data_IF_411821492055
#
_entry.id   IF_411821492055
#
_cell.length_a   1.000
_cell.length_b   1.000
_cell.length_c   1.000
_cell.angle_alpha   90.00
_cell.angle_beta   90.00
_cell.angle_gamma   90.00
#
_symmetry.space_group_name_H-M   'P 1'
#
loop_
_entity.id
_entity.type
_entity.pdbx_description
1 polymer ?
#
# COMPACT_ATOMS: atom_id res chain seq x y z
N UNK A 1 12.29 -5.53 29.48
CA UNK A 1 11.98 -6.54 28.47
C UNK A 1 11.94 -5.47 27.18
N UNK A 2 11.56 -4.13 27.10
CA UNK A 2 11.73 -3.57 26.10
C UNK A 2 13.06 -3.23 25.77
N UNK A 3 14.50 -3.11 26.30
CA UNK A 3 15.18 -2.95 25.78
C UNK A 3 15.67 -4.16 24.71
N UNK A 4 15.57 -5.66 25.15
CA UNK A 4 16.20 -6.63 24.89
C UNK A 4 14.88 -6.65 23.27
N UNK A 5 13.54 -6.20 23.00
CA UNK A 5 13.25 -6.29 21.94
C UNK A 5 13.79 -5.21 20.77
N UNK A 6 14.08 -3.85 21.24
CA UNK A 6 14.77 -2.50 21.10
C UNK A 6 16.18 -3.50 20.23
N UNK A 7 16.88 -4.14 21.15
CA UNK A 7 17.89 -4.63 20.82
C UNK A 7 18.31 -5.86 19.24
N UNK A 8 17.04 -6.39 19.70
CA UNK A 8 16.61 -7.29 18.81
C UNK A 8 16.14 -6.72 16.86
N UNK A 9 15.19 -5.89 17.47
CA UNK A 9 14.93 -4.49 15.86
C UNK A 9 16.46 -3.87 15.55
N UNK A 10 17.26 -3.43 16.81
CA UNK A 10 18.42 -3.01 16.10
C UNK A 10 19.46 -3.91 15.02
N UNK A 11 19.78 -5.35 15.88
CA UNK A 11 20.40 -6.43 15.20
C UNK A 11 19.77 -6.74 13.13
N UNK A 12 18.39 -6.65 13.23
CA UNK A 12 17.98 -6.75 12.02
C UNK A 12 18.22 -5.25 11.23
N UNK A 13 18.80 -4.50 11.65
CA UNK A 13 18.95 -3.55 10.92
C UNK A 13 19.94 -3.13 10.37
N UNK A 14 21.02 -3.52 10.80
CA UNK A 14 22.57 -3.59 10.83
C UNK A 14 23.39 -4.79 9.71
N UNK A 15 22.15 -5.89 8.96
CA UNK A 15 22.63 -6.63 7.95
C UNK A 15 23.59 -6.04 7.24
N UNK A 16 24.64 -6.46 7.03
CA UNK A 16 25.41 -5.82 5.55
C UNK A 16 24.21 -5.88 4.00
N UNK A 17 24.67 -5.04 3.35
CA UNK A 17 24.17 -4.66 2.25
C UNK A 17 24.69 -5.80 1.11
N UNK A 18 24.28 -6.97 1.43
CA UNK A 18 24.04 -7.74 0.10
C UNK A 18 22.47 -8.03 -0.60
N UNK A 19 22.98 -7.63 -2.26
CA UNK A 19 21.63 -8.00 -2.81
C UNK A 19 21.38 -8.90 -2.52
N UNK A 20 20.25 -9.53 -1.96
CA UNK A 20 20.02 -11.02 -1.88
C UNK A 20 19.73 -11.63 -3.25
N UNK A 21 19.88 -12.93 -3.45
CA UNK A 21 19.41 -13.71 -4.58
C UNK A 21 17.99 -13.50 -4.65
N UNK A 22 17.36 -13.80 -5.73
CA UNK A 22 15.83 -13.96 -5.39
C UNK A 22 15.49 -14.19 -4.44
N UNK A 23 14.49 -13.31 -4.19
CA UNK A 23 13.45 -12.91 -3.29
C UNK A 23 12.50 -14.21 -3.31
N UNK A 24 12.05 -15.56 -2.26
CA UNK A 24 11.35 -16.18 -2.37
C UNK A 24 10.30 -16.11 -1.53
N UNK A 25 8.40 -16.63 -1.82
CA UNK A 25 7.46 -16.95 -0.95
C UNK A 25 7.21 -18.15 -0.09
N UNK A 26 7.47 -17.93 0.39
CA UNK A 26 7.03 -18.83 1.81
C UNK A 26 5.51 -18.51 2.28
N UNK A 27 4.73 -20.05 1.55
CA UNK A 27 2.78 -19.65 1.27
C UNK A 27 2.63 -20.48 2.42
N UNK A 28 1.65 -19.85 3.68
CA UNK A 28 1.44 -20.88 4.64
C UNK A 28 -0.50 -20.77 4.58
N UNK A 29 -1.11 -21.95 4.44
CA UNK A 29 -2.66 -21.62 4.47
C UNK A 29 -2.82 -21.84 5.83
N UNK A 30 -4.07 -21.28 5.96
CA UNK A 30 -4.79 -20.37 7.47
C UNK A 30 -5.68 -21.04 7.65
N UNK A 31 -6.64 -21.79 8.40
CA UNK A 31 -7.91 -21.44 8.61
C UNK A 31 -8.79 -21.39 9.92
N UNK A 32 -9.69 -20.69 10.19
CA UNK A 32 -10.07 -20.62 11.73
C UNK A 32 -10.92 -21.47 11.95
N UNK A 33 -10.32 -22.30 13.07
CA UNK A 33 -11.08 -23.68 13.91
C UNK A 33 -12.27 -22.93 14.61
N UNK A 34 -12.23 -21.95 15.82
CA UNK A 34 -13.24 -21.03 16.41
C UNK A 34 -12.68 -19.53 17.04
N UNK A 35 -13.95 -19.06 17.20
CA UNK A 35 -13.71 -18.03 18.25
C UNK A 35 -13.60 -18.18 19.15
N UNK A 36 -12.75 -17.78 20.32
CA UNK A 36 -12.62 -18.13 21.55
C UNK A 36 -12.53 -17.15 22.63
N UNK A 37 -13.59 -17.20 23.87
CA UNK A 37 -13.66 -15.69 24.80
C UNK A 37 -12.35 -16.31 25.47
N UNK A 38 -11.53 -14.66 25.59
CA UNK A 38 -10.29 -14.86 26.84
C UNK A 38 -10.31 -14.23 27.49
N UNK A 39 -11.42 -12.96 27.73
CA UNK A 39 -11.20 -12.10 29.30
C UNK A 39 -13.08 -12.46 28.87
N UNK A 40 -13.35 -12.37 30.72
CA UNK A 40 -14.62 -12.04 30.90
C UNK A 40 -14.98 -10.65 31.28
N UNK A 41 -15.64 -10.15 29.85
CA UNK A 41 -16.72 -8.89 30.00
C UNK A 41 -17.24 -8.47 31.30
N UNK A 42 -17.88 -9.68 31.61
CA UNK A 42 -18.71 -9.23 32.83
C UNK A 42 -18.13 -10.01 34.03
N UNK A 43 -17.37 -9.67 34.97
CA UNK A 43 -16.63 -10.74 35.77
C UNK A 43 -17.50 -9.77 37.55
N UNK A 44 -18.19 -11.06 38.32
CA UNK A 44 -19.20 -11.20 39.30
C UNK A 44 -18.76 -11.56 40.32
N UNK A 45 -18.83 -10.00 41.06
CA UNK A 45 -17.54 -10.46 42.65
C UNK A 45 -16.45 -9.91 42.55
N UNK A 46 -15.82 -9.52 43.73
CA UNK A 46 -14.55 -9.27 44.43
C UNK A 46 -13.47 -9.83 43.50
N UNK A 47 -13.40 -11.15 43.66
CA UNK A 47 -12.68 -12.19 43.39
C UNK A 47 -12.22 -12.69 41.99
N UNK A 48 -13.61 -12.18 41.01
CA UNK A 48 -13.37 -12.88 40.27
C UNK A 48 -13.20 -11.59 38.93
N UNK A 49 -13.43 -10.49 39.04
CA UNK A 49 -12.77 -9.28 39.30
C UNK A 49 -11.44 -9.30 39.34
N UNK A 50 -10.95 -9.94 40.17
CA UNK A 50 -9.18 -9.40 40.38
C UNK A 50 -8.70 -10.76 39.44
N UNK A 51 -9.51 -11.99 39.40
CA UNK A 51 -8.66 -12.83 38.36
C UNK A 51 -9.40 -12.29 36.92
N UNK A 52 -9.98 -11.41 36.24
CA UNK A 52 -10.38 -11.27 35.21
C UNK A 52 -9.12 -9.97 34.79
N UNK A 53 -8.65 -9.27 36.05
CA UNK A 53 -7.62 -8.20 35.65
C UNK A 53 -6.12 -9.18 35.55
N UNK A 54 -6.18 -10.02 36.18
CA UNK A 54 -4.60 -10.68 36.13
C UNK A 54 -4.77 -11.39 34.75
N UNK A 55 -5.96 -12.07 34.16
CA UNK A 55 -5.75 -12.70 32.68
C UNK A 55 -5.87 -11.71 31.81
N UNK A 56 -6.41 -10.55 31.83
CA UNK A 56 -6.44 -9.46 30.46
C UNK A 56 -5.13 -9.24 30.43
N UNK A 57 -4.97 -8.99 32.08
CA UNK A 57 -2.97 -8.22 31.74
C UNK A 57 -2.11 -9.39 31.05
N UNK A 58 -2.53 -11.06 31.11
CA UNK A 58 -1.45 -11.81 30.80
C UNK A 58 -1.87 -11.83 29.22
N UNK A 59 -3.27 -11.90 28.48
CA UNK A 59 -3.81 -11.67 26.99
C UNK A 59 -3.41 -10.63 26.71
N UNK A 60 -3.16 -9.45 27.31
CA UNK A 60 -2.34 -8.27 26.72
C UNK A 60 -0.67 -8.21 26.23
N UNK A 61 -0.29 -9.08 27.25
CA UNK A 61 1.09 -9.57 26.89
C UNK A 61 1.38 -10.40 25.52
N UNK A 62 0.37 -11.61 25.71
CA UNK A 62 0.38 -12.39 24.53
C UNK A 62 -0.05 -11.78 23.09
N UNK A 63 -0.96 -10.79 23.04
CA UNK A 63 -1.74 -9.85 21.77
C UNK A 63 -0.20 -9.45 21.13
N UNK A 64 0.42 -8.66 22.03
CA UNK A 64 1.18 -7.86 21.78
C UNK A 64 2.81 -8.69 21.41
N UNK A 65 2.52 -9.72 22.05
CA UNK A 65 3.76 -11.16 21.23
C UNK A 65 3.66 -11.77 20.13
N UNK A 66 2.07 -11.73 20.01
CA UNK A 66 1.59 -12.57 18.89
C UNK A 66 1.67 -11.44 17.47
N UNK A 67 1.40 -9.96 17.41
CA UNK A 67 0.99 -9.01 16.61
C UNK A 67 2.20 -8.67 16.08
N UNK A 68 3.38 -8.70 17.47
CA UNK A 68 5.13 -8.05 16.84
C UNK A 68 5.61 -9.17 16.47
N UNK A 69 5.51 -10.39 16.94
CA UNK A 69 6.55 -11.18 17.09
C UNK A 69 5.88 -12.51 16.20
N UNK A 70 5.15 -13.52 16.78
CA UNK A 70 4.73 -14.98 15.81
C UNK A 70 4.04 -14.73 14.65
N UNK A 71 3.03 -13.37 14.68
CA UNK A 71 2.66 -13.12 13.07
C UNK A 71 3.28 -12.83 11.99
N UNK A 72 4.66 -11.92 12.30
CA UNK A 72 5.60 -11.58 11.38
C UNK A 72 6.90 -12.46 10.97
N UNK A 73 6.90 -13.07 12.42
CA UNK A 73 9.08 -13.62 12.24
C UNK A 73 9.17 -15.15 12.51
N UNK A 74 7.40 -15.37 12.94
CA UNK A 74 7.52 -17.00 14.11
C UNK A 74 6.48 -17.41 13.32
N UNK A 75 6.22 -18.10 12.30
CA UNK A 75 4.79 -18.29 11.73
C UNK A 75 4.63 -19.92 12.38
N UNK A 76 5.54 -20.79 11.61
CA UNK A 76 5.86 -21.76 11.85
C UNK A 76 3.75 -23.16 11.94
N UNK A 77 4.20 -24.16 11.55
CA UNK A 77 3.08 -24.47 11.49
C UNK A 77 2.33 -25.21 12.60
N UNK A 78 0.75 -25.48 12.74
CA UNK A 78 0.40 -26.01 13.99
C UNK A 78 -0.74 -25.16 14.34
N UNK A 79 -1.32 -25.67 15.29
CA UNK A 79 -2.45 -24.80 16.22
C UNK A 79 -1.95 -23.47 16.48
N UNK A 80 -2.50 -22.49 16.36
CA UNK A 80 -2.02 -21.11 16.78
C UNK A 80 -3.59 -20.11 17.06
N UNK A 81 -3.14 -19.45 18.05
CA UNK A 81 -3.73 -18.52 18.19
C UNK A 81 -3.01 -16.75 18.28
N UNK A 82 -4.98 -16.07 17.31
CA UNK A 82 -4.57 -15.14 16.67
C UNK A 82 -5.57 -13.87 17.49
N UNK A 83 -4.99 -13.37 18.11
CA UNK A 83 -5.71 -12.12 19.29
C UNK A 83 -6.28 -10.96 18.58
N UNK A 84 -7.49 -11.22 18.47
CA UNK A 84 -8.29 -9.62 18.14
C UNK A 84 -7.65 -8.43 17.80
N UNK A 85 -7.41 -7.72 17.10
CA UNK A 85 -7.08 -6.17 16.94
C UNK A 85 -8.57 -5.11 17.60
N UNK A 86 -9.54 -5.84 16.85
CA UNK A 86 -11.10 -5.27 17.53
C UNK A 86 -11.47 -5.19 18.58
N UNK A 87 -11.98 -6.49 18.96
CA UNK A 87 -12.69 -7.03 20.47
C UNK A 87 -11.27 -7.47 21.50
N UNK A 88 -10.74 -6.59 22.32
CA UNK A 88 -10.15 -7.27 23.10
C UNK A 88 -9.88 -8.26 24.64
N UNK A 89 -11.81 -8.85 23.93
CA UNK A 89 -11.83 -9.83 24.90
C UNK A 89 -12.43 -11.60 23.85
N UNK A 90 -12.03 -11.60 22.63
CA UNK A 90 -11.87 -12.73 21.72
C UNK A 90 -10.13 -12.82 21.20
N UNK A 91 -10.46 -13.98 20.53
CA UNK A 91 -8.99 -14.77 19.89
C UNK A 91 -9.59 -15.31 19.25
N UNK A 92 -9.20 -16.28 18.12
CA UNK A 92 -9.32 -16.84 17.16
C UNK A 92 -7.98 -18.28 17.28
N UNK A 93 -8.21 -19.15 17.35
CA UNK A 93 -7.87 -20.58 17.26
C UNK A 93 -7.70 -21.08 15.69
N UNK A 94 -6.54 -20.74 15.13
CA UNK A 94 -6.49 -21.28 13.79
C UNK A 94 -5.49 -22.70 13.64
N UNK A 95 -5.38 -22.92 12.50
CA UNK A 95 -4.76 -24.03 12.10
C UNK A 95 -3.78 -23.44 10.69
N UNK A 96 -2.79 -23.51 11.19
CA UNK A 96 -1.84 -23.43 9.80
C UNK A 96 -0.66 -24.24 9.82
N UNK A 97 -0.73 -24.39 7.95
CA UNK A 97 0.19 -25.52 7.40
C UNK A 97 1.08 -24.73 5.97
N UNK A 98 2.04 -25.07 6.83
CA UNK A 98 3.05 -24.85 4.84
C UNK A 98 2.43 -25.38 3.77
N UNK A 99 2.15 -24.65 2.87
CA UNK A 99 1.73 -24.89 1.29
C UNK A 99 2.71 -25.97 0.16
N UNK A 100 2.85 -26.61 -0.02
CA UNK A 100 4.06 -27.00 -0.78
C UNK A 100 3.93 -26.58 -2.06
N UNK A 101 3.00 -26.91 -2.56
CA UNK A 101 2.68 -26.56 -4.23
C UNK A 101 1.16 -26.13 -3.97
N UNK A 102 0.60 -25.59 -5.44
CA UNK A 102 -0.54 -25.69 -5.58
C UNK A 102 -1.88 -26.72 -5.21
N UNK A 103 -1.72 -27.92 -5.96
CA UNK A 103 -2.30 -29.33 -5.42
C UNK A 103 -2.38 -29.51 -3.92
N UNK A 104 -1.28 -29.14 -2.89
CA UNK A 104 -1.62 -29.04 -1.93
C UNK A 104 -2.47 -27.96 -1.03
N UNK A 105 -2.22 -27.25 -1.65
CA UNK A 105 -3.38 -25.82 -1.32
C UNK A 105 -4.78 -26.02 -1.60
N UNK A 106 -5.24 -26.63 -3.02
CA UNK A 106 -6.32 -27.42 -2.80
C UNK A 106 -7.00 -28.37 -2.17
N UNK A 107 -5.84 -29.22 -1.24
CA UNK A 107 -6.24 -29.99 -0.41
C UNK A 107 -6.49 -29.47 0.58
N UNK A 108 -5.83 -28.33 1.26
CA UNK A 108 -6.11 -27.58 2.64
C UNK A 108 -7.14 -26.92 2.21
N UNK A 109 -7.96 -26.36 1.24
CA UNK A 109 -8.95 -25.44 0.78
C UNK A 109 -10.20 -25.96 1.12
N UNK A 110 -10.10 -27.51 1.39
CA UNK A 110 -10.75 -29.02 1.28
C UNK A 110 -12.33 -29.02 0.11
N UNK A 111 -11.83 -28.53 -0.91
CA UNK A 111 -12.55 -29.01 -2.32
C UNK A 111 -12.25 -29.57 -2.65
N UNK A 112 -12.73 -30.52 -4.14
CA UNK A 112 -12.74 -31.23 -4.89
C UNK A 112 -12.27 -30.60 -6.14
N UNK A 113 -12.65 -29.52 -6.66
CA UNK A 113 -11.96 -28.74 -7.75
C UNK A 113 -12.20 -27.35 -7.60
N UNK A 114 -12.37 -26.20 -8.36
CA UNK A 114 -12.28 -25.12 -8.39
C UNK A 114 -13.82 -24.57 -8.35
N UNK A 115 -14.42 -24.98 -9.18
CA UNK A 115 -15.96 -24.99 -9.40
C UNK A 115 -16.54 -24.96 -7.67
N UNK A 116 -16.02 -25.59 -6.79
CA UNK A 116 -16.53 -25.80 -5.11
C UNK A 116 -16.31 -24.99 -4.53
N UNK A 117 -15.14 -23.75 -4.69
CA UNK A 117 -14.74 -22.81 -3.99
C UNK A 117 -15.39 -21.91 -3.99
N UNK A 118 -15.55 -21.16 -2.74
CA UNK A 118 -15.93 -19.66 -2.64
C UNK A 118 -15.02 -19.11 -3.29
N UNK A 119 -15.93 -17.30 -3.70
CA UNK A 119 -14.87 -16.99 -4.17
C UNK A 119 -13.90 -15.98 -3.33
N UNK A 120 -14.24 -16.22 -2.05
CA UNK A 120 -12.56 -15.60 -1.11
C UNK A 120 -11.73 -16.78 -1.56
N UNK A 121 -12.10 -18.17 -1.48
CA UNK A 121 -11.25 -19.24 -1.91
C UNK A 121 -9.89 -19.05 -3.34
N UNK A 122 -11.14 -18.88 -4.39
CA UNK A 122 -10.98 -18.22 -5.56
C UNK A 122 -9.70 -17.55 -5.41
N UNK A 123 -9.69 -16.10 -4.61
CA UNK A 123 -8.89 -15.17 -4.58
C UNK A 123 -7.77 -15.43 -3.87
N UNK A 124 -8.09 -16.40 -3.05
CA UNK A 124 -6.76 -16.83 -2.70
C UNK A 124 -5.32 -17.87 -3.36
N UNK A 125 -6.52 -18.52 -4.14
CA UNK A 125 -5.68 -19.31 -5.02
C UNK A 125 -4.96 -18.89 -6.28
N UNK A 126 -5.94 -17.31 -6.50
CA UNK A 126 -5.14 -16.57 -7.62
C UNK A 126 -3.96 -15.52 -7.23
N UNK A 127 -4.24 -15.57 -5.70
CA UNK A 127 -2.97 -14.80 -5.20
C UNK A 127 -1.85 -15.79 -5.30
N UNK A 128 -1.80 -16.80 -4.97
CA UNK A 128 -0.97 -18.50 -4.82
C UNK A 128 -0.36 -17.68 -6.34
N UNK A 129 -1.08 -18.31 -7.27
CA UNK A 129 -0.90 -18.35 -9.31
C UNK A 129 -0.03 -17.11 -9.14
N UNK A 130 -0.62 -16.00 -9.02
CA UNK A 130 -0.14 -14.76 -9.31
C UNK A 130 1.37 -14.48 -8.81
N UNK A 131 1.75 -14.88 -7.69
CA UNK A 131 2.99 -14.94 -6.70
C UNK A 131 4.13 -15.25 -7.63
N UNK A 132 3.68 -16.54 -8.59
CA UNK A 132 4.18 -17.28 -9.51
C UNK A 132 4.48 -17.02 -10.73
N UNK A 133 3.76 -15.61 -11.27
CA UNK A 133 4.00 -15.19 -12.86
C UNK A 133 5.03 -13.94 -12.89
N UNK A 134 5.56 -14.16 -14.30
CA UNK A 134 6.90 -13.22 -14.72
C UNK A 134 7.01 -11.95 -13.95
N UNK A 135 5.67 -11.22 -14.02
CA UNK A 135 5.66 -10.03 -13.22
C UNK A 135 5.93 -9.48 -11.98
N UNK A 136 5.73 -10.69 -11.35
CA UNK A 136 6.18 -10.64 -9.58
C UNK A 136 7.72 -11.17 -9.65
N UNK A 137 8.21 -11.81 -10.80
CA UNK A 137 9.30 -12.25 -10.51
C UNK A 137 10.41 -11.37 -10.93
N UNK A 138 9.87 -10.44 -11.98
CA UNK A 138 10.48 -9.40 -12.88
C UNK A 138 10.98 -8.57 -11.58
N UNK A 139 9.99 -8.25 -10.30
CA UNK A 139 10.35 -7.46 -9.13
C UNK A 139 11.08 -8.05 -7.89
N UNK A 140 11.27 -9.18 -7.60
CA UNK A 140 11.90 -9.89 -6.76
C UNK A 140 13.13 -9.24 -6.19
N UNK A 141 13.92 -9.45 -7.48
CA UNK A 141 15.11 -8.61 -7.33
C UNK A 141 14.93 -6.84 -6.65
N UNK A 142 14.67 -6.44 -6.78
CA UNK A 142 14.26 -5.23 -6.11
C UNK A 142 13.57 -5.26 -5.07
N UNK A 143 13.26 -6.46 -4.17
CA UNK A 143 13.18 -6.41 -2.76
C UNK A 143 14.27 -6.39 -1.55
N UNK A 144 14.37 -5.95 -1.09
CA UNK A 144 15.39 -5.61 0.19
C UNK A 144 15.77 -7.11 0.78
N UNK A 145 13.78 -8.16 1.01
CA UNK A 145 14.12 -9.41 2.06
C UNK A 145 14.47 -10.64 0.83
N UNK A 146 15.12 -11.38 1.59
CA UNK A 146 15.61 -12.85 0.41
C UNK A 146 14.14 -13.88 0.66
N UNK A 147 13.03 -13.69 1.54
CA UNK A 147 11.98 -14.27 1.97
C UNK A 147 10.97 -13.75 2.70
N UNK A 148 9.96 -13.78 2.01
CA UNK A 148 8.58 -13.32 2.63
C UNK A 148 7.52 -14.61 2.67
N UNK A 149 7.46 -14.38 3.67
CA UNK A 149 6.12 -15.13 4.34
C UNK A 149 4.67 -14.84 3.62
N UNK A 150 3.78 -15.59 3.15
CA UNK A 150 2.39 -15.30 2.63
C UNK A 150 1.36 -15.97 3.43
N UNK A 151 0.57 -15.52 4.49
CA UNK A 151 -0.69 -16.28 5.18
C UNK A 151 -1.58 -15.94 4.22
N UNK A 152 -2.24 -16.81 3.50
CA UNK A 152 -3.46 -17.29 3.50
C UNK A 152 -4.81 -17.40 4.46
N UNK A 153 -5.08 -16.42 4.52
CA UNK A 153 -6.45 -16.68 5.93
C UNK A 153 -7.30 -17.07 4.97
N UNK A 154 -8.15 -18.65 5.61
CA UNK A 154 -9.63 -18.12 4.87
C UNK A 154 -10.36 -18.15 6.35
N UNK A 155 -11.35 -17.44 6.06
CA UNK A 155 -12.48 -16.99 6.96
C UNK A 155 -13.86 -18.16 6.84
N UNK A 156 -13.36 -18.90 5.52
CA UNK A 156 -14.86 -19.54 5.35
C UNK A 156 -15.75 -20.24 6.66
N UNK A 157 -16.79 -19.97 6.46
CA UNK A 157 -17.63 -20.67 7.86
C UNK A 157 -17.56 -19.50 8.95
N UNK A 158 -17.01 -18.33 9.15
CA UNK A 158 -17.04 -17.15 10.15
C UNK A 158 -17.44 -15.53 9.18
N UNK A 159 -18.08 -16.01 8.09
CA UNK A 159 -17.91 -14.99 7.13
C UNK A 159 -19.46 -14.16 7.49
N UNK A 160 -20.51 -14.87 8.42
CA UNK A 160 -21.56 -13.72 8.53
C UNK A 160 -21.34 -12.97 9.81
N UNK A 161 -21.63 -11.73 9.10
CA UNK A 161 -21.03 -10.28 10.14
C UNK A 161 -21.89 -10.28 11.13
N UNK A 162 -22.98 -10.40 11.20
CA UNK A 162 -23.92 -10.79 12.95
C UNK A 162 -22.99 -11.59 13.78
N UNK A 163 -22.76 -12.87 13.16
CA UNK A 163 -22.62 -13.51 14.31
C UNK A 163 -20.68 -13.39 14.67
N UNK A 164 -20.49 -12.96 13.43
CA UNK A 164 -18.90 -12.58 13.52
C UNK A 164 -18.07 -11.17 13.43
N UNK A 165 -18.53 -9.74 14.11
CA UNK A 165 -18.30 -8.51 13.39
C UNK A 165 -17.20 -8.05 12.99
N UNK A 166 -16.42 -8.82 13.98
CA UNK A 166 -14.71 -8.39 13.52
C UNK A 166 -14.08 -9.18 13.07
N UNK A 167 -14.41 -10.31 12.26
CA UNK A 167 -13.58 -11.09 11.29
C UNK A 167 -12.95 -10.41 10.37
N UNK A 168 -13.60 -9.70 9.71
CA UNK A 168 -13.54 -8.76 8.33
C UNK A 168 -12.06 -8.22 8.77
N UNK A 169 -12.16 -7.34 9.62
CA UNK A 169 -11.36 -6.53 10.70
C UNK A 169 -10.10 -6.93 10.67
N UNK A 170 -10.19 -8.00 11.71
CA UNK A 170 -9.03 -8.58 12.48
C UNK A 170 -8.07 -9.49 11.37
N UNK A 171 -8.39 -9.79 9.96
CA UNK A 171 -7.89 -10.20 8.83
C UNK A 171 -7.47 -9.86 7.98
N UNK A 172 -7.77 -8.20 8.05
CA UNK A 172 -7.64 -7.20 6.86
C UNK A 172 -6.36 -7.76 6.57
N UNK A 173 -6.38 -7.62 4.95
CA UNK A 173 -4.78 -7.98 4.37
C UNK A 173 -3.99 -6.79 4.75
N UNK A 174 -2.60 -7.03 4.97
CA UNK A 174 -1.46 -6.35 5.12
C UNK A 174 -0.01 -7.11 4.99
N UNK A 175 1.20 -5.88 5.48
CA UNK A 175 2.17 -6.38 4.87
C UNK A 175 3.19 -5.69 6.26
N UNK A 176 3.79 -6.67 6.98
CA UNK A 176 4.91 -6.10 7.92
C UNK A 176 6.20 -6.09 7.20
N UNK A 177 6.27 -6.44 5.82
CA UNK A 177 7.45 -6.67 5.09
C UNK A 177 8.28 -8.08 4.78
N UNK A 178 8.33 -8.80 5.86
CA UNK A 178 8.89 -9.77 6.26
C UNK A 178 7.49 -10.79 6.12
N UNK A 179 6.05 -10.58 6.48
CA UNK A 179 5.13 -10.91 6.05
C UNK A 179 3.65 -10.74 5.56
N UNK A 180 3.15 -10.85 4.61
CA UNK A 180 2.43 -10.79 4.05
C UNK A 180 0.78 -11.19 4.49
N UNK A 181 -0.23 -11.20 4.64
CA UNK A 181 -1.37 -11.79 4.49
C UNK A 181 -2.63 -11.39 3.65
N UNK A 182 -2.91 -12.34 3.56
CA UNK A 182 -4.02 -12.49 2.74
C UNK A 182 -5.90 -12.94 3.45
N UNK A 183 -6.75 -12.77 3.00
CA UNK A 183 -7.88 -12.98 3.79
C UNK A 183 -9.10 -13.31 3.45
N UNK A 184 -9.68 -14.38 2.81
CA UNK A 184 -11.14 -14.95 1.99
C UNK A 184 -11.77 -13.91 2.22
N UNK A 185 -12.30 -13.78 3.49
CA UNK A 185 -13.57 -12.94 3.63
C UNK A 185 -13.32 -11.76 3.24
N UNK A 186 -12.45 -10.85 3.17
CA UNK A 186 -12.00 -9.51 2.76
C UNK A 186 -12.07 -9.67 0.94
N UNK A 187 -12.49 -10.79 0.39
CA UNK A 187 -12.79 -11.55 -0.96
C UNK A 187 -13.79 -12.20 -1.86
N UNK A 188 -14.66 -12.23 -0.69
CA UNK A 188 -16.30 -13.19 -0.90
C UNK A 188 -17.61 -12.74 -1.73
N UNK A 189 -16.49 -12.45 -3.21
CA UNK A 189 -17.93 -11.56 -3.36
C UNK A 189 -17.15 -12.28 -5.19
N UNK A 190 -18.04 -12.40 -5.84
CA UNK A 190 -17.63 -13.08 -7.83
C UNK A 190 -16.92 -11.78 -8.14
N UNK A 191 -15.81 -12.55 -8.89
CA UNK A 191 -14.68 -12.05 -9.52
C UNK A 191 -13.87 -11.26 -9.01
N UNK A 192 -13.82 -11.60 -7.77
CA UNK A 192 -12.34 -10.40 -6.51
C UNK A 192 -11.32 -11.27 -6.82
N UNK A 193 -10.84 -12.25 -7.90
CA UNK A 193 -9.66 -12.46 -8.24
C UNK A 193 -8.58 -11.32 -8.41
N UNK A 194 -9.18 -10.54 -9.51
CA UNK A 194 -8.40 -9.59 -10.11
C UNK A 194 -8.41 -8.44 -8.35
N UNK A 195 -8.95 -8.52 -7.59
CA UNK A 195 -8.74 -7.38 -6.93
C UNK A 195 -7.69 -7.90 -5.82
N UNK A 196 -7.84 -9.26 -5.07
CA UNK A 196 -6.82 -9.84 -4.48
C UNK A 196 -5.58 -9.71 -5.24
N UNK A 197 -4.77 -10.22 -6.11
CA UNK A 197 -3.77 -10.24 -7.35
C UNK A 197 -3.61 -8.54 -7.12
N UNK A 198 -4.37 -7.54 -7.35
CA UNK A 198 -3.50 -6.00 -6.98
C UNK A 198 -3.56 -6.10 -5.35
N UNK A 199 -4.19 -6.31 -4.72
CA UNK A 199 -3.79 -5.73 -3.30
C UNK A 199 -2.45 -7.06 -2.58
N UNK A 200 -2.70 -8.11 -3.51
CA UNK A 200 -1.07 -8.51 -3.04
C UNK A 200 0.19 -8.36 -3.76
N UNK A 201 -0.04 -7.71 -4.84
CA UNK A 201 1.37 -6.76 -5.58
C UNK A 201 0.86 -5.33 -4.27
N UNK A 202 0.34 -5.08 -3.99
CA UNK A 202 0.38 -3.72 -2.57
C UNK A 202 1.64 -4.02 -1.71
N UNK A 203 0.64 -5.29 -0.90
CA UNK A 203 1.76 -5.76 -0.15
C UNK A 203 3.21 -6.50 -0.15
N UNK A 204 3.56 -6.81 -1.40
CA UNK A 204 4.53 -6.97 -1.34
C UNK A 204 5.30 -6.03 -2.13
N UNK A 205 4.92 -4.64 -2.65
CA UNK A 205 5.68 -3.70 -2.61
C UNK A 205 6.18 -2.79 -1.30
N UNK A 206 5.49 -3.19 -0.32
CA UNK A 206 5.77 -2.49 1.02
C UNK A 206 7.10 -3.75 1.67
N UNK A 207 7.03 -5.25 0.67
CA UNK A 207 8.54 -5.84 1.36
C UNK A 207 10.16 -4.81 0.81
N UNK A 208 9.62 -4.27 -0.29
CA UNK A 208 10.88 -3.95 -1.00
C UNK A 208 11.45 -2.86 -0.22
N UNK A 209 10.85 -2.47 0.86
CA UNK A 209 11.16 -0.90 1.92
C UNK A 209 11.34 -1.03 3.24
N UNK A 210 12.98 -0.50 3.76
CA UNK A 210 12.65 -0.61 5.15
C UNK A 210 12.25 1.01 5.65
N UNK A 211 12.19 1.67 5.07
CA UNK A 211 11.45 3.61 5.30
C UNK A 211 10.81 2.82 6.40
N UNK A 212 10.95 3.96 7.55
CA UNK A 212 10.31 3.91 8.99
C UNK A 212 9.23 5.15 8.43
N UNK A 213 8.23 4.83 8.89
CA UNK A 213 6.83 5.58 8.32
C UNK A 213 6.98 6.36 9.72
N UNK A 214 6.36 7.57 9.47
CA UNK A 214 6.32 8.61 10.97
C UNK A 214 5.65 8.08 11.97
N UNK A 215 6.30 8.18 13.31
CA UNK A 215 5.89 7.64 14.37
C UNK A 215 4.53 7.94 15.55
N UNK A 216 3.63 8.72 15.09
CA UNK A 216 3.28 9.57 15.49
C UNK A 216 1.46 9.62 14.35
N UNK A 217 1.08 9.00 14.17
CA UNK A 217 -0.52 8.74 13.60
C UNK A 217 -0.10 9.02 12.14
N UNK A 218 1.01 8.25 11.42
CA UNK A 218 1.21 8.01 9.97
C UNK A 218 0.14 8.11 8.67
N UNK A 219 -1.11 8.04 9.19
CA UNK A 219 -2.61 8.21 8.57
C UNK A 219 -3.49 8.57 9.12
N UNK A 220 -3.30 9.64 9.90
CA UNK A 220 -4.27 10.27 11.03
C UNK A 220 -4.72 9.45 11.98
N UNK A 221 -6.09 10.35 12.62
CA UNK A 221 -6.66 10.01 13.94
C UNK A 221 -7.25 8.64 14.09
N UNK A 222 -7.79 8.52 12.91
CA UNK A 222 -8.61 6.58 12.90
C UNK A 222 -7.28 5.87 12.58
N UNK A 223 -6.55 6.24 12.05
CA UNK A 223 -5.54 4.97 11.69
C UNK A 223 -6.19 4.30 10.33
N UNK A 224 -7.05 4.78 9.71
CA UNK A 224 -7.59 4.33 8.06
C UNK A 224 -6.75 5.10 7.41
N UNK A 225 -6.33 4.84 6.04
CA UNK A 225 -5.99 5.62 4.65
C UNK A 225 -6.69 5.59 3.79
N UNK A 226 -6.97 6.56 2.57
CA UNK A 226 -7.02 6.23 1.43
C UNK A 226 -6.11 6.72 0.46
N UNK A 227 -6.14 6.27 -0.89
CA UNK A 227 -5.25 6.92 -1.70
C UNK A 227 -5.54 7.95 -1.94
N UNK A 228 -6.28 8.81 -1.95
CA UNK A 228 -6.73 10.57 -1.88
C UNK A 228 -6.52 11.16 -0.88
N UNK A 229 -6.07 10.74 0.47
CA UNK A 229 -6.06 11.33 1.82
C UNK A 229 -4.91 12.15 1.63
N UNK A 230 -5.05 13.35 2.09
CA UNK A 230 -3.91 13.97 2.22
C UNK A 230 -3.11 13.53 4.05
N UNK A 231 -2.03 12.81 3.64
CA UNK A 231 -1.55 12.05 5.17
C UNK A 231 -0.38 13.08 5.02
N UNK A 232 0.75 12.33 6.27
CA UNK A 232 1.95 12.48 6.19
C UNK A 232 2.69 12.18 5.10
N UNK A 233 4.05 13.18 4.70
CA UNK A 233 4.21 12.56 3.63
C UNK A 233 5.62 11.32 3.50
N UNK A 234 5.99 10.64 4.04
CA UNK A 234 6.74 9.36 4.35
C UNK A 234 5.42 8.55 4.00
N UNK A 235 4.41 8.41 4.74
CA UNK A 235 3.49 7.75 4.71
C UNK A 235 2.68 7.69 3.69
N UNK A 236 2.46 8.98 2.30
CA UNK A 236 2.35 9.29 1.34
C UNK A 236 3.05 8.45 0.40
N UNK A 237 4.37 8.67 0.79
CA UNK A 237 5.26 7.89 0.17
C UNK A 237 5.34 6.64 -0.44
N UNK A 238 5.44 5.96 0.96
CA UNK A 238 5.17 4.12 1.35
C UNK A 238 3.71 3.85 0.74
N UNK A 239 2.62 3.99 1.03
CA UNK A 239 1.67 4.05 0.11
C UNK A 239 1.88 3.75 -1.08
N UNK A 240 2.16 5.24 -2.10
CA UNK A 240 2.53 6.30 -2.99
C UNK A 240 3.15 4.42 -4.03
N UNK A 241 4.19 4.02 -3.26
CA UNK A 241 5.11 3.44 -3.99
C UNK A 241 4.37 2.16 -3.90
N UNK A 242 3.47 1.94 -3.38
CA UNK A 242 2.72 0.62 -3.04
C UNK A 242 1.73 0.36 -3.93
N UNK A 243 1.34 1.55 -4.56
CA UNK A 243 -0.09 1.82 -5.40
C UNK A 243 0.82 1.92 -6.38
N UNK A 244 2.01 2.30 -6.89
CA UNK A 244 2.44 2.73 -8.30
C UNK A 244 2.76 1.07 -8.60
N UNK A 245 3.29 0.01 -7.63
CA UNK A 245 3.88 -1.25 -7.94
C UNK A 245 2.25 -1.97 -8.25
N UNK A 246 1.08 -1.72 -8.17
CA UNK A 246 0.03 -2.13 -8.27
C UNK A 246 -0.66 -1.48 -9.85
N UNK A 247 -0.22 -0.15 -10.19
CA UNK A 247 -0.60 0.45 -11.34
C UNK A 247 0.22 -0.14 -12.56
N UNK A 248 1.11 -0.38 -12.23
CA UNK A 248 2.47 -1.43 -13.35
C UNK A 248 1.50 -2.48 -13.64
N UNK A 249 0.66 -3.05 -12.99
CA UNK A 249 0.28 -4.74 -12.86
C UNK A 249 -1.09 -4.36 -13.83
N UNK A 250 -1.70 -3.75 -12.87
CA UNK A 250 -3.28 -3.32 -13.92
C UNK A 250 -3.47 -1.90 -13.96
N UNK A 251 -4.01 -2.21 -15.29
CA UNK A 251 -4.80 -0.60 -16.18
C UNK A 251 -5.43 -0.66 -15.49
N UNK A 252 -6.53 -0.85 -14.85
CA UNK A 252 -8.01 -0.71 -14.14
C UNK A 252 -7.43 -0.23 -12.97
N UNK A 253 -6.60 -0.21 -11.87
CA UNK A 253 -5.95 0.22 -11.41
C UNK A 253 -5.47 1.53 -11.95
N UNK A 254 -4.78 1.83 -13.04
CA UNK A 254 -4.27 3.50 -13.31
C UNK A 254 -5.89 3.85 -13.18
N UNK A 255 -6.66 3.51 -13.84
CA UNK A 255 -7.87 4.19 -13.97
C UNK A 255 -8.30 4.74 -12.53
N UNK A 256 -8.64 3.88 -11.98
CA UNK A 256 -8.73 3.94 -10.59
C UNK A 256 -8.26 5.18 -9.33
N UNK A 257 -6.78 5.08 -9.75
CA UNK A 257 -6.44 6.28 -8.97
C UNK A 257 -6.63 6.80 -9.38
N UNK A 258 -6.19 7.39 -10.78
CA UNK A 258 -6.49 8.70 -11.68
C UNK A 258 -7.93 9.19 -11.30
N UNK A 259 -9.18 8.29 -11.25
CA UNK A 259 -10.21 9.02 -10.82
C UNK A 259 -10.39 9.40 -9.25
N UNK A 260 -9.59 8.28 -8.62
CA UNK A 260 -9.70 8.91 -6.75
C UNK A 260 -9.40 10.26 -6.21
N UNK A 261 -7.83 10.50 -6.74
CA UNK A 261 -7.61 11.80 -7.00
C UNK A 261 -7.85 13.32 -7.27
N UNK A 262 -9.13 13.09 -8.11
CA UNK A 262 -10.07 13.88 -8.39
C UNK A 262 -10.43 15.06 -7.18
N UNK A 263 -10.49 14.28 -5.81
CA UNK A 263 -10.76 14.88 -5.03
C UNK A 263 -9.85 14.83 -3.89
N UNK A 264 -9.31 15.62 -2.81
CA UNK A 264 -8.51 14.89 -1.75
C UNK A 264 -9.45 15.10 0.03
N UNK A 265 -9.17 13.93 0.39
CA UNK A 265 -9.89 13.45 1.63
C UNK A 265 -8.96 14.11 2.54
N UNK A 266 -9.33 15.58 3.61
CA UNK A 266 -8.30 15.53 5.02
C UNK A 266 -9.54 15.01 5.98
N UNK A 267 -9.29 14.45 7.03
CA UNK A 267 -9.52 14.04 8.06
C UNK A 267 -9.63 15.19 8.70
N UNK A 268 -10.94 15.32 9.96
CA UNK A 268 -11.21 16.08 10.42
C UNK A 268 -10.82 16.12 11.59
N UNK A 269 -9.85 17.65 12.04
CA UNK A 269 -8.64 18.16 13.15
C UNK A 269 -8.99 17.08 14.40
N UNK A 270 -10.60 17.36 14.69
CA UNK A 270 -10.78 17.22 16.36
C UNK A 270 -11.92 15.74 16.06
N UNK A 271 -12.16 15.06 15.09
CA UNK A 271 -13.24 14.08 14.62
C UNK A 271 -12.49 12.68 14.33
N UNK A 272 -11.87 11.57 14.89
CA UNK A 272 -11.62 10.46 13.93
C UNK A 272 -12.44 10.07 12.99
N UNK A 273 -12.03 9.64 11.62
CA UNK A 273 -12.75 9.09 10.87
C UNK A 273 -13.90 9.84 10.21
N UNK A 274 -14.09 11.19 10.02
CA UNK A 274 -14.58 12.34 9.84
C UNK A 274 -13.92 13.03 8.53
N UNK A 275 -14.31 13.17 7.37
CA UNK A 275 -13.54 13.87 6.06
C UNK A 275 -14.46 14.38 5.27
N UNK A 276 -13.74 15.43 5.06
CA UNK A 276 -14.05 16.60 4.04
C UNK A 276 -13.42 16.40 2.91
N UNK A 277 -14.05 16.67 1.83
CA UNK A 277 -13.58 16.40 0.32
C UNK A 277 -13.34 17.61 -0.10
N UNK A 278 -12.07 17.98 -0.89
CA UNK A 278 -12.06 19.83 -1.49
C UNK A 278 -11.09 19.32 -2.76
N UNK A 279 -11.19 19.93 -3.39
CA UNK A 279 -10.30 20.26 -4.68
C UNK A 279 -8.75 20.11 -4.47
N UNK A 280 -8.02 19.67 -5.65
CA UNK A 280 -7.06 19.59 -5.35
C UNK A 280 -5.97 20.90 -5.48
N UNK A 281 -6.86 21.99 -6.71
CA UNK A 281 -6.84 23.63 -6.11
C UNK A 281 -7.04 24.11 -5.17
N UNK A 282 -7.59 23.50 -4.08
CA UNK A 282 -7.24 24.65 -2.66
C UNK A 282 -5.79 24.24 -1.67
N UNK A 283 -5.27 22.87 -2.68
CA UNK A 283 -3.86 22.79 -1.63
C UNK A 283 -2.69 23.53 -2.03
N UNK A 284 -1.90 23.60 -1.52
CA UNK A 284 -0.36 23.95 -2.07
C UNK A 284 0.43 22.50 -2.91
N UNK A 285 1.20 22.96 -2.80
CA UNK A 285 2.42 22.20 -3.91
C UNK A 285 2.68 20.69 -2.68
N UNK A 286 3.15 21.01 -1.79
CA UNK A 286 3.50 20.44 -0.48
C UNK A 286 2.68 19.15 0.12
N UNK A 287 1.52 20.30 -0.18
CA UNK A 287 -0.04 19.21 0.05
C UNK A 287 -0.42 17.79 -0.66
N UNK A 288 0.05 18.70 -1.96
CA UNK A 288 -0.40 17.54 -2.66
C UNK A 288 0.35 16.25 -2.77
N UNK A 289 1.56 16.18 -2.43
CA UNK A 289 2.83 15.31 -2.24
C UNK A 289 2.89 14.82 -1.32
N UNK A 290 1.80 15.05 -0.79
CA UNK A 290 1.34 14.58 1.02
C UNK A 290 -0.04 13.39 0.45
N UNK A 291 -0.34 13.11 -0.50
CA UNK A 291 -1.55 12.53 -0.88
C UNK A 291 -0.35 10.89 -1.98
N UNK A 292 -1.32 9.69 -1.49
CA UNK A 292 -0.53 8.59 -1.55
C UNK A 292 -0.83 8.37 -3.39
N UNK A 293 -1.77 8.78 -3.87
CA UNK A 293 -2.45 8.55 -5.31
C UNK A 293 -1.59 9.44 -6.34
N UNK A 294 -1.31 10.33 -5.66
CA UNK A 294 -0.55 11.85 -6.37
C UNK A 294 0.50 11.35 -6.65
N UNK A 295 1.25 10.77 -5.37
CA UNK A 295 3.03 10.06 -5.47
C UNK A 295 2.96 8.76 -6.82
N UNK A 296 1.92 7.96 -6.28
CA UNK A 296 2.03 6.93 -7.02
C UNK A 296 1.58 7.12 -9.02
N UNK A 297 1.08 8.41 -9.09
CA UNK A 297 0.77 9.13 -10.46
C UNK A 297 2.11 9.00 -11.03
N UNK A 298 3.20 10.25 -10.24
CA UNK A 298 4.73 10.51 -10.55
C UNK A 298 5.08 9.38 -10.43
N UNK A 299 5.34 8.36 -10.21
CA UNK A 299 6.26 7.36 -9.98
C UNK A 299 5.74 6.42 -11.42
N UNK A 300 4.34 6.66 -11.62
CA UNK A 300 3.59 5.48 -12.51
C UNK A 300 4.07 6.13 -13.87
N UNK A 301 3.77 7.65 -13.92
CA UNK A 301 4.25 8.44 -15.50
C UNK A 301 5.87 8.92 -15.75
N UNK A 302 6.71 8.76 -14.75
CA UNK A 302 8.18 8.45 -14.67
C UNK A 302 8.50 7.19 -15.22
N UNK A 303 7.91 5.82 -15.24
CA UNK A 303 7.96 4.79 -15.15
C UNK A 303 7.87 4.26 -16.75
N UNK A 304 6.28 4.84 -17.13
CA UNK A 304 5.70 4.99 -18.92
C UNK A 304 6.38 6.33 -19.69
N UNK A 305 6.47 7.25 -19.38
CA UNK A 305 6.98 8.42 -19.88
C UNK A 305 8.02 8.23 -20.22
N UNK A 306 9.28 8.45 -19.75
CA UNK A 306 10.43 8.49 -19.36
C UNK A 306 11.18 7.16 -20.35
N UNK A 307 11.68 7.38 -20.95
CA UNK A 307 12.44 6.37 -21.78
C UNK A 307 13.50 5.56 -20.83
N UNK A 308 13.24 3.97 -20.70
CA UNK A 308 13.77 3.21 -19.50
C UNK A 308 13.40 3.20 -18.21
N UNK A 309 12.07 4.04 -18.20
CA UNK A 309 11.38 4.69 -16.90
C UNK A 309 11.32 3.84 -15.60
N UNK A 310 10.69 2.91 -15.99
CA UNK A 310 10.41 1.76 -15.07
C UNK A 310 11.91 1.33 -14.26
N UNK A 311 12.90 1.36 -15.02
CA UNK A 311 14.21 0.35 -14.53
C UNK A 311 14.82 1.45 -13.87
N UNK A 312 14.92 2.75 -14.35
CA UNK A 312 15.58 3.94 -13.89
C UNK A 312 14.76 4.03 -12.38
N UNK A 313 13.43 4.21 -12.17
CA UNK A 313 12.69 4.27 -10.90
C UNK A 313 13.30 3.58 -9.95
N UNK A 314 13.36 2.39 -9.98
CA UNK A 314 13.79 0.90 -9.40
C UNK A 314 14.92 1.09 -9.09
N UNK A 315 16.06 1.90 -9.70
CA UNK A 315 17.32 2.06 -9.80
C UNK A 315 17.42 2.91 -8.81
N UNK A 316 16.81 4.07 -8.54
CA UNK A 316 16.65 4.89 -7.83
C UNK A 316 16.29 4.58 -6.67
N UNK A 317 15.42 3.42 -6.64
CA UNK A 317 14.89 3.29 -5.52
C UNK A 317 15.80 2.23 -4.51
N UNK A 318 16.08 1.56 -5.02
CA UNK A 318 17.44 0.20 -4.37
C UNK A 318 18.33 0.90 -4.07
N UNK A 319 19.31 2.29 -5.37
CA UNK A 319 20.01 2.63 -4.31
C UNK A 319 19.85 3.86 -3.39
N UNK A 320 19.05 4.00 -2.83
CA UNK A 320 18.92 4.88 -1.47
C UNK A 320 18.28 3.86 -0.42
N UNK A 321 18.13 2.34 -0.38
CA UNK A 321 17.29 1.96 0.06
C UNK A 321 17.99 1.89 1.22
N UNK A 322 19.33 2.05 1.75
CA UNK A 322 20.18 2.50 3.29
C UNK A 322 19.34 3.76 3.82
N UNK A 323 18.74 4.84 3.41
CA UNK A 323 17.75 5.97 3.56
C UNK A 323 16.54 5.22 4.85
N UNK A 324 17.09 5.07 5.81
CA UNK A 324 15.71 4.84 6.89
C UNK A 324 14.31 6.06 7.05
N UNK A 325 14.75 7.31 6.25
CA UNK A 325 13.52 8.11 6.28
C UNK A 325 13.64 8.20 4.33
N UNK A 326 12.94 7.89 3.54
CA UNK A 326 12.63 8.00 2.58
C UNK A 326 11.78 8.50 2.26
N UNK A 327 11.53 9.39 1.06
CA UNK A 327 9.78 10.28 0.82
C UNK A 327 9.89 10.44 -1.22
N UNK A 328 8.81 10.89 -1.77
CA UNK A 328 9.14 11.16 -3.14
C UNK A 328 10.32 11.76 -3.90
N UNK A 329 10.61 13.34 -2.73
CA UNK A 329 11.80 13.87 -2.96
C UNK A 329 13.04 13.20 -3.07
N UNK A 330 13.50 11.79 -2.42
CA UNK A 330 14.47 11.36 -1.79
C UNK A 330 14.59 10.70 -3.52
N UNK A 331 13.77 10.09 -4.06
CA UNK A 331 13.60 8.91 -5.26
C UNK A 331 14.18 9.76 -6.44
N UNK A 332 12.63 11.13 -6.34
CA UNK A 332 13.34 11.51 -7.73
C UNK A 332 14.47 12.61 -7.64
N UNK A 333 14.79 13.12 -6.35
CA UNK A 333 16.48 13.60 -6.72
C UNK A 333 17.39 12.64 -6.41
N UNK A 334 17.60 11.99 -6.36
CA UNK A 334 18.30 10.64 -6.93
C UNK A 334 18.29 10.41 -8.07
N UNK A 335 16.98 10.08 -8.96
CA UNK A 335 16.54 9.69 -10.25
C UNK A 335 17.43 10.75 -11.02
N UNK A 336 16.86 11.94 -10.95
CA UNK A 336 17.13 13.21 -11.59
C UNK A 336 19.10 13.07 -11.74
N UNK A 337 19.42 12.79 -10.47
CA UNK A 337 21.07 13.04 -10.74
C UNK A 337 21.77 11.96 -11.21
N UNK A 338 21.45 10.66 -11.54
CA UNK A 338 21.61 9.36 -11.96
C UNK A 338 21.22 9.77 -13.52
N UNK A 339 20.34 10.95 -14.14
CA UNK A 339 19.51 10.76 -15.87
C UNK A 339 19.53 12.24 -16.18
N UNK A 340 20.69 12.77 -16.08
CA UNK A 340 20.41 14.48 -16.75
C UNK A 340 19.78 14.80 -17.37
N UNK A 341 19.58 13.81 -18.65
CA UNK A 341 18.93 14.06 -19.70
C UNK A 341 17.45 14.23 -19.95
N UNK A 342 16.60 13.43 -18.23
CA UNK A 342 15.75 13.01 -18.06
C UNK A 342 15.14 14.03 -17.53
N UNK A 343 15.93 15.20 -16.62
CA UNK A 343 14.97 16.38 -15.88
C UNK A 343 13.81 16.77 -16.14
N UNK A 344 14.29 17.03 -17.26
CA UNK A 344 12.92 18.04 -18.06
C UNK A 344 11.20 17.27 -18.09
N UNK A 345 11.53 16.48 -18.49
CA UNK A 345 10.38 14.88 -18.34
C UNK A 345 9.65 14.98 -17.51
N UNK A 346 11.18 14.28 -16.51
CA UNK A 346 10.40 14.02 -14.69
C UNK A 346 9.87 15.30 -13.82
N UNK A 347 10.52 16.55 -14.13
CA UNK A 347 10.35 17.71 -13.73
C UNK A 347 9.10 18.25 -14.28
N UNK A 348 8.50 18.49 -15.67
CA UNK A 348 7.18 18.30 -15.97
C UNK A 348 6.17 17.23 -15.79
N UNK A 349 6.63 16.24 -15.29
CA UNK A 349 5.41 15.23 -14.85
C UNK A 349 5.20 15.84 -13.49
N UNK A 350 6.38 15.77 -12.45
CA UNK A 350 6.04 16.66 -10.75
C UNK A 350 5.60 18.05 -10.84
N UNK A 351 5.86 18.60 -11.97
CA UNK A 351 4.61 20.39 -12.18
C UNK A 351 3.36 20.06 -12.39
N UNK A 352 3.12 18.96 -13.28
CA UNK A 352 1.77 19.19 -13.48
C UNK A 352 1.02 18.36 -12.39
N UNK A 353 1.36 17.34 -11.79
CA UNK A 353 0.74 16.82 -11.02
C UNK A 353 0.66 17.50 -9.17
N UNK A 354 1.95 18.78 -8.98
CA UNK A 354 1.18 19.36 -8.57
C UNK A 354 0.43 20.68 -8.70
N UNK A 355 0.12 20.54 -10.28
CA UNK A 355 -0.74 22.18 -10.20
C UNK A 355 0.39 23.50 -10.67
N UNK A 356 1.90 23.28 -10.81
CA UNK A 356 2.15 24.42 -10.67
C UNK A 356 2.92 24.94 -9.40
N UNK A 357 2.34 24.75 -8.17
CA UNK A 357 1.84 25.10 -7.44
C UNK A 357 3.38 24.76 -6.26
N UNK A 358 4.12 24.22 -6.69
CA UNK A 358 5.39 24.17 -6.04
C UNK A 358 6.56 25.55 -6.05
N UNK A 359 6.61 26.19 -4.98
CA UNK A 359 8.10 27.34 -5.57
C UNK A 359 9.05 26.52 -6.16
N UNK A 360 10.06 27.63 -6.87
CA UNK A 360 11.13 27.15 -7.50
C UNK A 360 12.03 26.31 -6.29
N UNK A 361 12.10 26.91 -5.24
CA UNK A 361 13.25 26.63 -4.35
C UNK A 361 12.63 25.26 -3.70
N UNK A 362 11.37 24.63 -3.32
CA UNK A 362 10.70 23.46 -3.12
C UNK A 362 11.37 22.49 -4.32
N UNK A 363 10.93 23.16 -5.05
CA UNK A 363 10.65 22.04 -6.71
C UNK A 363 12.48 22.07 -6.96
N UNK A 364 13.15 22.55 -6.45
CA UNK A 364 14.78 21.84 -6.75
C UNK A 364 14.71 20.83 -5.61
N UNK A 365 14.36 20.97 -4.37
CA UNK A 365 14.43 19.55 -3.72
C UNK A 365 13.79 18.11 -4.74
N UNK A 366 13.28 18.31 -5.35
CA UNK A 366 12.68 17.28 -5.97
C UNK A 366 13.66 16.88 -7.14
N UNK A 367 14.47 17.69 -8.01
CA UNK A 367 15.02 17.70 -9.68
C UNK A 367 16.33 17.94 -8.86
N UNK A 368 17.06 18.44 -8.03
CA UNK A 368 18.22 18.92 -7.94
C UNK A 368 18.64 20.42 -8.44
N UNK A 369 19.73 20.56 -8.89
CA UNK A 369 20.15 21.80 -8.91
C UNK A 369 21.22 21.87 -10.22
N UNK A 370 21.29 21.18 -10.83
CA UNK A 370 22.06 20.57 -12.38
C UNK A 370 21.80 21.71 -13.21
N UNK A 371 22.24 22.21 -13.63
CA UNK A 371 22.24 23.31 -15.46
C UNK A 371 20.81 22.89 -15.87
N UNK A 372 20.41 21.73 -16.68
CA UNK A 372 19.12 21.02 -16.90
C UNK A 372 17.77 21.47 -15.95
N UNK A 373 17.79 21.18 -14.36
CA UNK A 373 16.76 21.64 -13.44
C UNK A 373 17.08 23.17 -13.72
N UNK A 374 18.04 24.01 -13.75
CA UNK A 374 17.62 25.53 -13.51
C UNK A 374 17.34 26.26 -14.71
N UNK A 375 17.55 25.50 -15.86
CA UNK A 375 16.86 25.70 -17.44
C UNK A 375 15.74 25.44 -17.37
N UNK A 376 15.07 24.46 -16.43
CA UNK A 376 13.80 24.34 -16.31
C UNK A 376 13.07 25.32 -15.69
N UNK A 377 13.39 25.66 -14.52
CA UNK A 377 12.63 26.28 -13.90
C UNK A 377 12.62 27.66 -14.14
N UNK A 378 13.72 28.08 -14.90
CA UNK A 378 14.05 29.60 -15.68
C UNK A 378 12.60 29.31 -16.91
N UNK A 379 12.49 28.17 -17.43
CA UNK A 379 11.17 28.25 -18.53
C UNK A 379 9.78 27.88 -17.93
N UNK A 380 9.48 27.42 -16.87
CA UNK A 380 8.63 27.34 -15.67
C UNK A 380 8.04 29.09 -15.54
N UNK A 381 8.72 29.60 -15.11
CA UNK A 381 8.94 31.04 -14.93
C UNK A 381 8.11 31.66 -16.17
N UNK A 382 9.28 32.04 -16.83
CA UNK A 382 8.18 32.87 -18.04
C UNK A 382 6.88 31.93 -18.67
N UNK A 383 6.68 30.99 -18.94
CA UNK A 383 5.85 30.42 -19.00
C UNK A 383 4.41 30.75 -17.68
N UNK A 384 4.73 30.70 -16.88
CA UNK A 384 3.88 31.62 -15.69
C UNK A 384 3.66 33.25 -15.97
N UNK A 385 4.58 33.86 -16.45
CA UNK A 385 4.99 35.50 -16.66
C UNK A 385 3.99 35.23 -17.75
N UNK A 386 4.44 34.94 -19.56
CA UNK A 386 3.55 34.45 -20.33
C UNK A 386 1.87 34.20 -19.96
N UNK A 387 1.38 33.51 -19.62
CA UNK A 387 0.13 32.78 -19.27
C UNK A 387 -0.48 34.16 -18.36
N UNK A 388 -0.13 35.29 -17.59
CA UNK A 388 0.02 36.26 -16.50
C UNK A 388 -0.60 37.24 -17.15
N UNK A 389 0.58 37.47 -17.94
CA UNK A 389 0.30 38.91 -19.82
C UNK A 389 -1.01 38.03 -20.20
N UNK A 390 -1.22 36.92 -21.05
CA UNK A 390 -2.58 36.37 -21.88
C UNK A 390 -3.50 36.74 -20.99
N UNK A 391 -3.79 36.23 -20.25
CA UNK A 391 -4.78 36.73 -18.54
C UNK A 391 -5.59 37.82 -18.55
N UNK A 392 -4.76 38.98 -18.71
CA UNK A 392 -4.96 40.53 -19.46
C UNK A 392 -6.13 40.81 -20.26
N UNK A 393 -6.54 40.11 -21.09
CA UNK A 393 -7.63 40.00 -22.06
C UNK A 393 -9.19 38.73 -21.51
N UNK A 394 -10.24 39.55 -21.58
CA UNK A 394 -11.14 38.73 -21.11
C UNK A 394 -11.50 37.44 -21.96
N UNK A 395 -11.45 36.47 -20.97
CA UNK A 395 -11.13 35.05 -21.71
C UNK A 395 -12.54 34.19 -21.10
N UNK A 396 -13.57 34.02 -21.27
CA UNK A 396 -14.49 33.09 -20.49
C UNK A 396 -13.89 31.61 -20.53
N UNK A 397 -13.54 31.54 -19.63
CA UNK A 397 -12.92 29.77 -19.19
C UNK A 397 -13.67 28.67 -19.92
N UNK A 398 -12.76 27.93 -20.58
CA UNK A 398 -13.42 27.16 -21.42
C UNK A 398 -12.13 25.69 -21.24
N UNK A 399 -12.43 24.82 -20.04
CA UNK A 399 -11.95 23.73 -19.85
C UNK A 399 -10.24 23.33 -18.71
N UNK A 400 -10.55 23.29 -17.57
CA UNK A 400 -10.15 23.58 -16.10
C UNK A 400 -9.04 22.51 -15.92
N UNK A 401 -8.95 20.74 -16.94
CA UNK A 401 -8.47 19.79 -17.11
C UNK A 401 -7.38 19.08 -17.88
N UNK A 402 -6.48 19.16 -17.74
CA UNK A 402 -5.76 18.03 -18.98
C UNK A 402 -6.30 16.72 -18.93
N UNK A 403 -7.12 15.97 -18.55
CA UNK A 403 -7.93 14.75 -18.55
C UNK A 403 -9.61 15.01 -19.17
N UNK A 404 -9.88 16.14 -19.16
CA UNK A 404 -11.22 16.87 -20.84
C UNK A 404 -10.99 16.50 -21.85
N UNK A 405 -10.59 15.40 -22.37
CA UNK A 405 -10.10 14.95 -23.76
C UNK A 405 -11.71 14.20 -23.98
N UNK A 406 -12.42 15.57 -24.38
CA UNK A 406 -13.35 14.71 -25.59
C UNK A 406 -13.11 14.28 -26.57
N UNK A 407 -12.77 13.05 -26.55
CA UNK A 407 -12.61 12.27 -28.40
C UNK A 407 -13.77 12.61 -28.72
N UNK A 408 -14.18 13.53 -29.06
CA UNK A 408 -14.86 13.85 -30.63
C UNK A 408 -15.06 12.64 -31.39
N UNK A 409 -15.73 11.27 -31.15
CA UNK A 409 -15.74 10.52 -32.18
C UNK A 409 -17.26 10.90 -33.21
N UNK A 410 -16.63 11.72 -34.39
CA UNK A 410 -17.17 11.92 -35.57
C UNK A 410 -16.16 10.56 -36.08
N UNK A 411 -17.32 9.45 -36.10
CA UNK A 411 -16.82 8.56 -37.22
C UNK A 411 -18.40 7.59 -36.84
N UNK A 412 -19.06 6.96 -37.37
CA UNK A 412 -20.22 6.14 -37.49
C UNK A 412 -19.76 4.55 -36.90
N UNK A 413 -20.08 4.52 -35.79
CA UNK A 413 -20.10 2.80 -35.35
C UNK A 413 -19.88 2.08 -36.71
N UNK A 414 -19.24 0.99 -36.88
CA UNK A 414 -19.15 -0.12 -37.93
C UNK A 414 -19.99 -0.99 -36.99
N UNK A 415 -20.00 -0.89 -36.00
CA UNK A 415 -20.94 -2.27 -35.51
C UNK A 415 -22.16 -1.82 -34.83
N UNK A 416 -23.31 -1.22 -35.25
CA UNK A 416 -24.62 -1.39 -35.56
C UNK A 416 -24.86 -2.52 -35.79
N UNK A 417 -25.55 -2.75 -34.81
CA UNK A 417 -26.34 -4.22 -34.87
C UNK A 417 -28.14 -3.47 -34.55
N UNK A 418 -29.19 -4.21 -35.54
CA UNK A 418 -30.17 -3.81 -35.78
C UNK A 418 -31.03 -4.49 -34.30
#
# INVERSE_FOLDING_TARGET
>A
MGLLVLFMVIGFVFSAVEVSADTEFDFYYQCIEKVVQINNPEPKGWWEKTKALVKSGVNTVKRTWESTVTRNYALGEGSKRWYSDEDHDIAYDVKRVKVKNEKHLLELMGVADESKMTDGQKALLAVYRHSTSQNIKDRMKYSFRNKINVILSDTTGFDNPADYPHVTRDFWPYSSGATIQMSSGRYNWPGSEDTARSTFVHEFAHSFDRTIKEFIKPYGKDGSHFANELTRPRTAFVEGWAQFNEMLDSSDKVRQIKNTITWVKIEDKNKAGTYTNVEPDTLTGKELLSVEGINAVILHRIATEVPDGKDKVFSAFTSTSWKLFRSLKTITSQLCKKNPDNIAAIARIIDEQTLGKLSDNEFKEYIGSSDAAKEFLKNRGNATEEAVEAGSGEVKATLKHPWQIDVKTDGSSPFGVR
#
